data_IF_458782331590
#
_entry.id   IF_458782331590
#
_cell.length_a   1.000
_cell.length_b   1.000
_cell.length_c   1.000
_cell.angle_alpha   90.00
_cell.angle_beta   90.00
_cell.angle_gamma   90.00
#
_symmetry.space_group_name_H-M   'P 1'
#
loop_
_entity.id
_entity.type
_entity.pdbx_description
1 polymer ?
#
# COMPACT_ATOMS: atom_id res chain seq x y z
N UNK A 1 -29.04 8.27 26.14
CA UNK A 1 -27.07 8.00 26.40
C UNK A 1 -26.16 8.33 25.66
N UNK A 2 -25.32 9.31 26.07
CA UNK A 2 -24.02 9.18 25.55
C UNK A 2 -23.38 8.19 24.62
N UNK A 3 -23.59 8.48 23.45
CA UNK A 3 -22.85 7.22 22.87
C UNK A 3 -21.02 7.70 22.94
N UNK A 4 -20.91 6.83 23.58
CA UNK A 4 -19.43 6.97 24.09
C UNK A 4 -18.17 6.07 22.74
N UNK A 5 -18.18 7.10 21.78
CA UNK A 5 -17.03 6.45 20.71
C UNK A 5 -15.77 6.40 21.11
N UNK A 6 -15.32 5.01 20.45
CA UNK A 6 -13.99 4.77 21.17
C UNK A 6 -12.85 3.82 19.88
N UNK A 7 -11.92 5.17 19.37
CA UNK A 7 -10.85 4.89 18.58
C UNK A 7 -10.62 2.76 18.49
N UNK A 8 -11.10 2.39 17.15
CA UNK A 8 -10.13 0.97 17.13
C UNK A 8 -9.32 0.55 15.94
N UNK A 9 -9.06 1.51 15.35
CA UNK A 9 -8.17 1.98 14.46
C UNK A 9 -7.66 3.17 13.99
N UNK A 10 -6.54 3.28 13.16
CA UNK A 10 -5.78 4.79 13.23
C UNK A 10 -5.42 3.34 11.36
N UNK A 11 -6.13 4.25 10.02
CA UNK A 11 -5.78 4.29 8.93
C UNK A 11 -5.11 4.83 8.07
N UNK A 12 -3.85 4.80 7.75
CA UNK A 12 -2.61 5.23 6.93
C UNK A 12 -3.05 6.73 5.69
N UNK A 13 -4.46 6.32 5.42
CA UNK A 13 -5.16 7.19 4.17
C UNK A 13 -6.39 7.69 4.58
N UNK A 14 -6.69 8.68 4.43
CA UNK A 14 -8.06 9.42 3.85
C UNK A 14 -8.80 8.03 3.32
N UNK A 15 -8.24 7.78 2.05
CA UNK A 15 -9.19 6.61 1.46
C UNK A 15 -9.50 5.39 2.35
N UNK A 16 -8.54 4.39 3.10
CA UNK A 16 -8.12 3.47 3.98
C UNK A 16 -9.10 3.31 4.35
N UNK A 17 -9.49 4.47 5.55
CA UNK A 17 -10.21 4.77 6.83
C UNK A 17 -11.63 4.93 6.13
N UNK A 18 -12.18 5.45 4.58
CA UNK A 18 -13.57 5.53 4.30
C UNK A 18 -13.61 4.12 3.88
N UNK A 19 -12.82 3.11 3.18
CA UNK A 19 -12.86 1.94 2.49
C UNK A 19 -13.49 1.25 3.95
N UNK A 20 -12.67 1.32 5.17
CA UNK A 20 -13.01 0.62 6.60
C UNK A 20 -14.41 0.74 6.71
N UNK A 21 -14.99 2.58 7.01
CA UNK A 21 -15.77 3.17 7.18
C UNK A 21 -17.16 2.51 6.30
N UNK A 22 -16.79 2.54 5.27
CA UNK A 22 -18.09 1.51 4.59
C UNK A 22 -18.42 0.34 4.32
N UNK A 23 -17.54 -0.49 5.10
CA UNK A 23 -17.97 -2.08 4.98
C UNK A 23 -18.23 -2.33 6.67
N UNK A 24 -17.67 -1.46 7.52
CA UNK A 24 -18.04 -1.05 9.33
C UNK A 24 -19.87 -0.46 9.23
N UNK A 25 -19.99 0.21 8.04
CA UNK A 25 -21.44 0.93 8.21
C UNK A 25 -22.21 -0.27 7.49
N UNK A 26 -21.95 -1.07 6.21
CA UNK A 26 -22.49 -1.97 5.85
C UNK A 26 -23.06 -2.96 6.77
N UNK A 27 -21.99 -3.54 7.57
CA UNK A 27 -22.30 -3.93 8.74
C UNK A 27 -23.24 -3.63 9.87
N UNK A 28 -23.82 -2.43 9.69
CA UNK A 28 -24.63 -2.00 11.00
C UNK A 28 -23.42 -1.17 12.08
N UNK A 29 -22.36 -0.67 12.43
CA UNK A 29 -21.85 -0.94 12.90
C UNK A 29 -21.46 0.36 12.26
N UNK A 30 -21.89 2.24 13.48
CA UNK A 30 -21.72 3.11 13.68
C UNK A 30 -20.35 3.92 13.85
N UNK A 31 -20.10 4.37 13.09
CA UNK A 31 -18.39 4.61 13.25
C UNK A 31 -18.13 6.27 12.86
N UNK A 32 -17.43 7.03 12.92
CA UNK A 32 -17.09 8.01 12.96
C UNK A 32 -15.40 8.47 12.74
N UNK A 33 -14.91 8.86 11.82
CA UNK A 33 -13.82 8.73 11.17
C UNK A 33 -13.28 10.56 11.72
N UNK A 34 -12.25 10.79 12.41
CA UNK A 34 -11.35 11.81 13.56
C UNK A 34 -9.59 11.84 12.88
N UNK A 35 -9.48 13.01 11.76
CA UNK A 35 -8.15 13.27 11.64
C UNK A 35 -7.42 13.21 12.95
N UNK A 36 -6.01 12.63 13.07
CA UNK A 36 -5.32 12.61 13.71
C UNK A 36 -4.17 13.89 14.27
N UNK A 37 -4.72 14.50 13.52
CA UNK A 37 -4.25 16.23 13.51
C UNK A 37 -4.31 16.69 14.52
N UNK A 38 -3.91 16.54 15.68
CA UNK A 38 -4.09 17.68 16.43
C UNK A 38 -3.65 18.52 16.45
N UNK A 39 -4.78 19.67 15.53
CA UNK A 39 -4.71 21.15 15.32
C UNK A 39 -3.22 21.59 14.78
N UNK A 40 -1.98 21.60 14.78
CA UNK A 40 -0.87 21.56 14.51
C UNK A 40 -0.61 21.10 13.49
N UNK A 41 -0.62 21.87 11.75
CA UNK A 41 -0.42 21.75 10.38
C UNK A 41 -0.09 20.14 9.93
N UNK A 42 -1.16 20.13 8.92
CA UNK A 42 -1.92 19.19 8.01
C UNK A 42 -0.49 18.72 7.41
N UNK A 43 0.54 18.22 8.14
CA UNK A 43 1.89 17.27 7.71
C UNK A 43 1.61 16.23 6.22
N UNK A 44 1.17 16.78 5.22
CA UNK A 44 0.94 16.62 4.04
C UNK A 44 2.32 16.42 3.63
N UNK A 45 2.89 14.79 3.56
CA UNK A 45 3.75 14.39 2.59
C UNK A 45 3.49 13.51 1.77
N UNK A 46 4.12 14.31 0.58
CA UNK A 46 3.84 13.82 -1.14
C UNK A 46 2.18 13.66 -1.13
N UNK A 47 1.14 14.19 -0.85
CA UNK A 47 -0.17 13.70 -0.55
C UNK A 47 -0.81 12.72 0.63
N UNK A 48 0.23 12.43 1.23
CA UNK A 48 -0.21 11.33 2.32
C UNK A 48 -0.18 11.84 4.26
N UNK A 49 -0.88 12.17 4.81
CA UNK A 49 -1.16 12.63 5.92
C UNK A 49 0.00 11.67 7.10
N UNK A 50 1.08 11.82 7.44
CA UNK A 50 1.98 11.76 8.56
C UNK A 50 1.18 11.26 9.41
N UNK A 51 0.19 11.71 10.17
CA UNK A 51 -0.67 11.74 11.28
C UNK A 51 -1.97 10.36 11.03
N UNK A 52 -2.41 9.78 10.21
CA UNK A 52 -3.40 8.92 9.88
C UNK A 52 -4.54 9.69 10.43
N UNK A 53 -5.44 8.26 9.85
CA UNK A 53 -7.03 8.85 10.44
C UNK A 53 -7.29 8.09 11.22
N UNK A 54 -8.29 8.29 12.29
CA UNK A 54 -8.89 7.64 13.81
C UNK A 54 -10.05 6.95 13.09
N UNK A 55 -10.47 5.53 13.32
CA UNK A 55 -11.97 5.04 12.87
C UNK A 55 -12.37 4.93 14.83
N UNK A 56 -13.48 5.54 14.79
CA UNK A 56 -14.08 5.16 16.52
C UNK A 56 -15.54 4.87 16.00
N UNK A 57 -15.44 3.82 17.15
CA UNK A 57 -17.08 3.26 16.77
C UNK A 57 -17.59 3.20 18.26
N UNK A 58 -19.18 2.89 18.36
CA UNK A 58 -19.44 2.66 19.71
C UNK A 58 -18.93 1.53 20.59
N UNK A 59 -18.78 2.06 21.95
CA UNK A 59 -17.82 1.07 22.70
C UNK A 59 -18.62 -0.29 22.77
N UNK A 60 -19.85 -0.69 22.70
CA UNK A 60 -20.43 -2.21 22.62
C UNK A 60 -19.96 -2.64 21.31
N UNK A 61 -19.73 -1.99 20.63
CA UNK A 61 -19.16 -2.97 19.36
C UNK A 61 -18.02 -3.14 18.55
N UNK A 62 -17.21 -2.56 20.00
CA UNK A 62 -15.06 -2.25 19.28
C UNK A 62 -14.60 -3.48 19.58
N UNK A 63 -14.94 -4.76 20.17
CA UNK A 63 -14.81 -5.80 19.56
C UNK A 63 -15.36 -6.53 18.13
N UNK A 64 -16.42 -6.35 17.69
CA UNK A 64 -16.89 -6.83 16.92
C UNK A 64 -16.23 -6.02 15.11
N UNK A 65 -16.07 -4.82 15.80
CA UNK A 65 -15.32 -3.49 14.66
C UNK A 65 -13.69 -3.83 14.75
N UNK A 66 -13.12 -4.17 15.72
CA UNK A 66 -11.46 -4.83 15.59
C UNK A 66 -11.42 -5.90 14.96
N UNK A 67 -12.19 -7.39 15.26
CA UNK A 67 -12.31 -8.21 14.97
C UNK A 67 -12.60 -8.26 12.71
N UNK A 68 -13.31 -7.32 12.54
CA UNK A 68 -13.65 -7.43 10.95
C UNK A 68 -12.19 -6.76 10.45
N UNK A 69 -12.10 -5.64 10.80
CA UNK A 69 -11.02 -4.96 10.76
C UNK A 69 -9.82 -5.80 10.31
N UNK A 70 -9.51 -6.98 11.52
CA UNK A 70 -8.05 -7.94 11.30
C UNK A 70 -8.68 -8.72 10.41
N UNK A 71 -9.56 -9.51 10.09
CA UNK A 71 -10.22 -10.26 8.92
C UNK A 71 -10.21 -9.69 7.25
N UNK A 72 -10.25 -8.41 7.29
CA UNK A 72 -10.03 -7.72 6.41
C UNK A 72 -8.86 -7.22 5.75
N UNK A 73 -7.85 -7.12 6.72
CA UNK A 73 -6.61 -7.01 6.93
C UNK A 73 -5.38 -7.76 6.37
N UNK A 74 -6.53 -9.31 6.82
CA UNK A 74 -5.59 -10.75 6.16
C UNK A 74 -5.95 -11.15 4.92
N UNK A 75 -7.41 -10.91 4.64
CA UNK A 75 -7.70 -10.96 3.45
C UNK A 75 -6.96 -10.33 2.09
N UNK A 76 -6.61 -8.85 2.61
CA UNK A 76 -5.88 -7.92 1.56
C UNK A 76 -4.25 -9.03 1.38
N UNK A 77 -3.88 -9.26 2.77
CA UNK A 77 -2.27 -10.05 2.38
C UNK A 77 -2.67 -11.29 2.21
N UNK A 78 -3.48 -12.15 2.23
CA UNK A 78 -3.94 -13.37 1.51
C UNK A 78 -4.14 -12.70 -0.15
N UNK A 79 -4.62 -12.11 -0.63
CA UNK A 79 -4.83 -11.63 -2.05
C UNK A 79 -3.75 -11.35 -2.57
N UNK A 80 -3.03 -10.12 -1.67
CA UNK A 80 -1.37 -10.06 -2.21
C UNK A 80 -0.81 -11.06 -2.37
N UNK A 81 -0.87 -11.94 -1.56
CA UNK A 81 0.32 -12.74 -1.56
C UNK A 81 0.16 -14.08 -2.64
N UNK A 82 -1.25 -14.22 -3.18
CA UNK A 82 -1.67 -15.02 -3.73
C UNK A 82 -1.76 -14.03 -5.27
N UNK A 83 -1.04 -12.78 -5.36
CA UNK A 83 -1.19 -12.19 -6.45
C UNK A 83 -0.45 -13.46 -7.38
N UNK A 84 -0.79 -14.52 -8.60
CA UNK A 84 -0.08 -15.44 -9.51
C UNK A 84 0.95 -15.01 -9.74
N UNK A 85 2.26 -15.84 -9.44
CA UNK A 85 3.49 -16.29 -10.03
C UNK A 85 3.14 -16.30 -11.36
N UNK A 86 3.30 -14.58 -11.91
CA UNK A 86 3.26 -14.49 -13.43
C UNK A 86 4.23 -15.00 -13.71
N UNK A 87 4.73 -15.84 -14.85
CA UNK A 87 5.57 -16.62 -15.86
C UNK A 87 6.78 -15.47 -15.61
N UNK A 88 8.36 -15.36 -15.57
CA UNK A 88 9.26 -14.32 -15.84
C UNK A 88 9.32 -13.76 -16.88
N UNK A 89 8.98 -14.42 -18.09
CA UNK A 89 8.93 -13.18 -19.40
C UNK A 89 7.61 -12.34 -19.18
N UNK A 90 6.66 -12.28 -18.63
CA UNK A 90 5.11 -11.61 -18.83
C UNK A 90 5.56 -10.18 -17.91
N UNK A 91 6.80 -10.53 -17.01
CA UNK A 91 7.17 -9.12 -16.20
C UNK A 91 7.95 -8.43 -16.85
N UNK A 92 7.02 -6.95 -17.36
CA UNK A 92 7.60 -6.07 -18.05
C UNK A 92 8.95 -5.24 -17.51
N UNK A 93 9.01 -5.42 -16.14
CA UNK A 93 10.37 -4.81 -15.39
C UNK A 93 11.65 -5.90 -15.46
N UNK A 94 11.34 -7.39 -15.85
CA UNK A 94 12.43 -8.25 -16.24
C UNK A 94 12.63 -8.10 -17.48
N UNK A 95 11.75 -8.53 -18.79
CA UNK A 95 12.19 -8.18 -20.13
C UNK A 95 12.84 -7.14 -20.41
N UNK A 96 12.92 -5.82 -19.68
CA UNK A 96 13.09 -4.66 -20.25
C UNK A 96 14.40 -4.82 -19.67
N UNK A 97 14.58 -5.11 -18.30
CA UNK A 97 16.35 -5.30 -18.10
C UNK A 97 17.26 -6.29 -18.89
N UNK A 98 16.72 -7.50 -19.58
CA UNK A 98 16.94 -8.72 -20.51
C UNK A 98 17.78 -7.58 -21.93
N UNK A 99 16.74 -6.32 -22.45
CA UNK A 99 16.70 -5.74 -23.47
C UNK A 99 17.77 -5.01 -23.44
N UNK A 100 17.98 -4.17 -22.25
CA UNK A 100 18.89 -2.97 -21.57
C UNK A 100 20.27 -3.71 -21.67
N UNK A 101 20.24 -4.96 -21.04
CA UNK A 101 21.76 -5.55 -20.88
C UNK A 101 22.42 -5.86 -22.72
N UNK A 102 21.47 -6.59 -23.69
CA UNK A 102 21.78 -6.95 -24.56
C UNK A 102 21.96 -5.95 -25.44
N UNK A 103 21.69 -4.50 -25.54
CA UNK A 103 21.91 -3.24 -25.98
C UNK A 103 23.36 -2.78 -25.50
N UNK A 104 23.81 -3.26 -24.13
CA UNK A 104 24.80 -2.48 -23.63
C UNK A 104 26.09 -3.66 -24.17
N UNK A 105 25.89 -5.23 -24.34
CA UNK A 105 26.52 -6.09 -25.12
C UNK A 105 27.07 -5.34 -26.59
N UNK A 106 25.80 -4.89 -27.43
CA UNK A 106 26.10 -4.78 -28.68
C UNK A 106 27.05 -3.39 -28.84
N UNK A 107 27.28 -2.49 -27.73
CA UNK A 107 28.11 -1.55 -27.91
C UNK A 107 29.21 -1.71 -27.25
N UNK A 108 29.45 -2.76 -26.08
CA UNK A 108 30.73 -3.41 -25.46
C UNK A 108 31.50 -3.95 -26.65
N UNK A 109 30.83 -5.02 -27.57
CA UNK A 109 31.97 -6.29 -28.14
C UNK A 109 32.37 -4.79 -28.98
N UNK A 110 32.33 -3.63 -29.89
CA UNK A 110 33.04 -3.11 -30.68
C UNK A 110 34.06 -2.76 -30.06
N UNK A 111 33.63 -2.25 -28.56
CA UNK A 111 35.13 -1.47 -28.37
C UNK A 111 36.05 -2.77 -27.46
N UNK A 112 35.68 -3.85 -27.58
CA UNK A 112 36.62 -5.01 -27.03
C UNK A 112 37.45 -5.26 -28.48
N UNK A 113 36.73 -4.98 -29.70
CA UNK A 113 37.71 -5.31 -30.55
C UNK A 113 38.65 -4.39 -31.47
N UNK A 114 38.38 -3.11 -30.90
CA UNK A 114 39.14 -1.82 -31.17
C UNK A 114 40.09 -1.63 -30.22
N UNK A 115 39.70 -2.58 -28.78
CA UNK A 115 41.32 -2.76 -28.05
C UNK A 115 42.16 -3.47 -27.98
N UNK A 116 41.72 -5.02 -28.67
CA UNK A 116 42.56 -5.95 -29.33
C UNK A 116 43.60 -5.54 -30.75
N UNK A 117 42.79 -4.68 -31.59
CA UNK A 117 43.51 -3.94 -32.63
C UNK A 117 44.59 -3.52 -32.59
N UNK A 118 44.61 -2.12 -31.13
CA UNK A 118 45.33 -1.17 -30.63
C UNK A 118 46.76 -2.28 -30.01
N UNK A 119 46.38 -3.01 -29.22
CA UNK A 119 47.68 -3.87 -29.13
C UNK A 119 48.67 -5.12 -30.36
N UNK A 120 47.55 -5.19 -31.50
CA UNK A 120 48.61 -5.86 -32.32
C UNK A 120 48.90 -5.51 -33.35
#
# INVERSE_FOLDING_TARGET
>A
MKKKKIKVFNAESQLQARMIQEILENNGIDTALKQSADGEYLNIVMGFSTSGVDILVDKNKKEQAKRMIHEMMLEDKESIASKEKVPWYKNKVIAAKILLIFFLLGIIIPFIDMIIDIWR
#
